data_IF_899371467721
#
_entry.id   IF_899371467721
#
_cell.length_a   1.000
_cell.length_b   1.000
_cell.length_c   1.000
_cell.angle_alpha   90.00
_cell.angle_beta   90.00
_cell.angle_gamma   90.00
#
_symmetry.space_group_name_H-M   'P 1'
#
loop_
_entity.id
_entity.type
_entity.pdbx_description
1 polymer ?
#
# COMPACT_ATOMS: atom_id res chain seq x y z
N UNK A 1 3.49 9.56 -28.47
CA UNK A 1 2.97 9.62 -27.24
C UNK A 1 4.23 10.31 -26.15
N UNK A 2 3.91 11.73 -26.26
CA UNK A 2 4.83 12.61 -25.56
C UNK A 2 4.65 11.93 -23.76
N UNK A 3 6.24 11.55 -22.96
CA UNK A 3 5.91 11.60 -21.48
C UNK A 3 5.67 13.15 -20.88
N UNK A 4 4.64 12.97 -20.41
CA UNK A 4 4.67 13.98 -19.65
C UNK A 4 4.79 13.63 -18.35
N UNK A 5 6.49 14.09 -18.17
CA UNK A 5 6.88 13.92 -16.96
C UNK A 5 6.61 15.07 -16.33
N UNK A 6 6.23 14.71 -14.72
CA UNK A 6 5.24 15.63 -14.06
C UNK A 6 6.29 16.67 -13.75
N UNK A 7 6.07 17.86 -13.97
CA UNK A 7 6.93 19.08 -13.80
C UNK A 7 6.29 19.34 -12.27
N UNK A 8 7.63 19.25 -11.37
CA UNK A 8 7.61 19.02 -10.06
C UNK A 8 7.44 21.07 -9.65
N UNK A 9 5.88 21.02 -9.02
CA UNK A 9 5.10 22.07 -8.42
C UNK A 9 6.10 23.02 -7.44
N UNK A 10 6.13 24.06 -7.74
CA UNK A 10 7.10 24.46 -6.21
C UNK A 10 5.79 25.02 -5.59
N UNK A 11 4.69 24.61 -5.54
CA UNK A 11 3.94 24.04 -4.38
C UNK A 11 4.02 22.73 -3.42
N UNK A 12 4.04 21.67 -4.69
CA UNK A 12 4.71 20.32 -4.04
C UNK A 12 5.96 20.44 -2.87
N UNK A 13 6.49 21.55 -3.86
CA UNK A 13 8.41 21.18 -3.26
C UNK A 13 8.53 22.05 -1.24
N UNK A 14 7.55 23.21 -1.52
CA UNK A 14 7.06 23.91 -0.44
C UNK A 14 6.50 22.72 0.28
N UNK A 15 5.26 22.01 0.54
CA UNK A 15 4.21 21.16 1.21
C UNK A 15 5.49 19.70 1.60
N UNK A 16 6.31 19.65 0.46
CA UNK A 16 7.49 18.79 1.17
C UNK A 16 8.22 19.10 1.76
N UNK A 17 8.54 20.55 1.87
CA UNK A 17 9.73 21.23 2.82
C UNK A 17 8.86 21.12 4.32
N UNK A 18 7.68 21.34 4.28
CA UNK A 18 6.88 22.08 5.68
C UNK A 18 6.79 20.54 6.40
N UNK A 19 6.44 19.30 5.47
CA UNK A 19 6.22 18.12 5.58
C UNK A 19 7.13 17.52 6.53
N UNK A 20 8.41 18.01 6.18
CA UNK A 20 9.79 16.99 6.43
C UNK A 20 10.48 17.87 7.22
N UNK A 21 9.94 19.25 7.75
CA UNK A 21 10.18 20.12 8.80
C UNK A 21 9.19 19.57 9.91
N UNK A 22 7.85 19.41 9.97
CA UNK A 22 6.90 18.83 10.86
C UNK A 22 7.52 17.63 11.37
N UNK A 23 7.65 16.42 10.73
CA UNK A 23 7.98 15.31 10.80
C UNK A 23 9.55 15.42 11.26
N UNK A 24 10.73 16.15 11.51
CA UNK A 24 11.62 16.49 12.06
C UNK A 24 11.68 16.99 13.55
N UNK A 25 11.13 17.90 13.64
CA UNK A 25 10.44 18.46 15.06
C UNK A 25 9.75 17.17 15.62
N UNK A 26 8.79 16.89 15.25
CA UNK A 26 7.92 15.73 16.19
C UNK A 26 8.97 14.57 16.41
N UNK A 27 9.41 13.89 15.31
CA UNK A 27 10.20 12.85 15.83
C UNK A 27 11.49 13.21 17.11
N UNK A 28 11.94 14.22 16.89
CA UNK A 28 13.18 14.73 17.57
C UNK A 28 13.06 15.48 19.13
N UNK A 29 11.92 16.15 19.00
CA UNK A 29 11.30 17.19 19.81
C UNK A 29 10.29 16.57 20.95
N UNK A 30 9.81 15.61 20.26
CA UNK A 30 8.58 14.67 21.06
C UNK A 30 8.73 13.69 21.03
N UNK A 31 8.93 13.06 20.12
CA UNK A 31 8.74 11.31 20.08
C UNK A 31 10.22 10.50 20.70
N UNK A 32 10.99 10.91 20.19
CA UNK A 32 12.51 10.41 21.06
C UNK A 32 12.30 10.97 22.23
N UNK A 33 12.59 12.03 22.96
CA UNK A 33 12.76 12.38 24.55
C UNK A 33 11.10 11.43 25.13
N UNK A 34 9.98 11.21 24.78
CA UNK A 34 9.12 10.90 25.21
C UNK A 34 9.45 9.15 25.21
N UNK A 35 10.40 8.84 24.29
CA UNK A 35 10.72 7.13 24.58
C UNK A 35 12.23 6.85 25.50
N UNK A 36 13.52 7.77 25.02
CA UNK A 36 14.45 7.69 25.69
C UNK A 36 14.54 8.50 27.07
N UNK A 37 13.37 9.34 27.40
CA UNK A 37 13.50 10.23 28.75
C UNK A 37 14.74 11.15 28.69
N UNK A 38 15.15 11.63 27.59
CA UNK A 38 15.88 12.78 26.84
C UNK A 38 15.85 14.03 27.19
N UNK A 39 16.81 14.52 27.45
CA UNK A 39 16.49 16.11 27.20
C UNK A 39 15.96 16.37 26.22
N UNK A 40 15.07 17.91 25.98
CA UNK A 40 14.39 17.90 24.48
C UNK A 40 16.08 18.62 23.84
N UNK A 41 16.20 18.23 22.57
CA UNK A 41 17.29 18.52 22.38
C UNK A 41 16.89 20.07 20.68
N UNK A 42 17.20 21.05 21.52
CA UNK A 42 16.46 21.88 20.17
C UNK A 42 17.37 22.59 19.01
N UNK A 43 18.63 21.84 18.91
CA UNK A 43 19.19 21.74 17.36
C UNK A 43 18.12 21.57 16.55
N UNK A 44 17.28 20.49 16.48
CA UNK A 44 16.49 19.72 15.19
C UNK A 44 14.93 21.15 14.98
N UNK A 45 14.65 21.88 16.11
CA UNK A 45 14.11 23.30 15.43
C UNK A 45 14.86 24.25 15.00
N UNK A 46 16.05 24.37 14.85
CA UNK A 46 16.54 25.09 14.15
C UNK A 46 17.10 24.68 12.60
N UNK A 47 17.26 23.44 12.83
CA UNK A 47 17.22 22.44 11.13
C UNK A 47 15.69 22.80 10.38
N UNK A 48 14.67 22.75 11.27
CA UNK A 48 13.60 22.45 10.55
C UNK A 48 13.04 24.17 9.85
N UNK A 49 12.99 25.21 10.98
CA UNK A 49 13.04 26.92 10.94
C UNK A 49 13.63 26.72 9.60
N UNK A 50 15.21 26.44 9.32
CA UNK A 50 15.86 26.60 8.32
C UNK A 50 15.20 26.11 7.25
N UNK A 51 14.68 24.64 7.17
CA UNK A 51 14.31 23.83 5.80
C UNK A 51 12.80 24.72 5.67
N UNK A 52 12.05 25.14 6.81
CA UNK A 52 10.64 25.60 6.02
C UNK A 52 11.08 27.20 5.49
N UNK A 53 11.87 27.89 5.88
CA UNK A 53 12.71 29.06 4.92
C UNK A 53 12.50 28.91 3.84
N UNK A 54 13.34 27.98 3.40
CA UNK A 54 14.36 27.92 1.98
C UNK A 54 13.17 27.13 1.71
N UNK A 55 11.99 26.42 1.58
CA UNK A 55 10.58 26.42 1.24
C UNK A 55 10.11 27.16 0.79
N UNK A 56 10.19 28.07 1.78
CA UNK A 56 9.33 29.83 1.56
C UNK A 56 9.81 30.16 0.18
N UNK A 57 11.26 30.68 0.61
CA UNK A 57 11.86 31.95 -0.20
C UNK A 57 12.70 31.04 -1.93
N UNK A 58 13.05 29.70 -1.57
CA UNK A 58 13.51 28.87 -2.48
C UNK A 58 13.42 27.59 -2.75
N UNK A 59 12.11 27.02 -3.05
CA UNK A 59 11.83 25.60 -3.39
C UNK A 59 11.99 24.97 -3.96
N UNK A 60 12.65 25.18 -5.17
CA UNK A 60 13.55 24.65 -6.37
C UNK A 60 15.10 23.67 -5.81
N UNK A 61 15.56 24.33 -4.97
CA UNK A 61 16.52 23.55 -4.15
C UNK A 61 16.00 22.53 -3.44
N UNK A 62 15.06 22.35 -3.37
CA UNK A 62 14.67 21.21 -2.44
C UNK A 62 14.35 19.64 -3.73
N UNK A 63 14.24 20.44 -4.54
CA UNK A 63 13.94 19.27 -6.28
C UNK A 63 14.97 18.08 -5.82
N UNK A 64 16.07 18.62 -5.68
CA UNK A 64 16.48 16.73 -6.02
C UNK A 64 16.43 16.02 -4.55
N UNK A 65 16.16 16.70 -3.78
CA UNK A 65 15.96 16.00 -2.36
C UNK A 65 14.46 15.15 -2.63
N UNK A 66 13.54 16.24 -2.86
CA UNK A 66 12.31 15.47 -2.98
C UNK A 66 12.25 14.43 -4.66
N UNK A 67 12.95 14.50 -5.56
CA UNK A 67 13.18 13.37 -5.73
C UNK A 67 13.89 12.18 -5.65
N UNK A 68 14.64 12.20 -4.53
CA UNK A 68 15.65 11.06 -3.84
C UNK A 68 14.47 10.70 -2.72
N UNK A 69 13.43 11.25 -1.96
CA UNK A 69 12.66 10.44 -1.08
C UNK A 69 11.39 10.23 -1.73
N UNK A 70 11.04 10.81 -2.66
CA UNK A 70 10.10 10.02 -3.93
C UNK A 70 10.91 8.26 -4.41
N UNK A 71 11.65 8.37 -4.50
CA UNK A 71 12.34 7.10 -4.87
C UNK A 71 11.97 5.92 -4.00
N UNK A 72 12.44 6.83 -2.65
CA UNK A 72 12.64 5.74 -1.40
C UNK A 72 11.02 5.41 -1.00
N UNK A 73 10.34 6.41 -1.33
CA UNK A 73 8.85 5.97 -1.37
C UNK A 73 8.25 5.32 -2.32
N UNK A 74 8.44 5.05 -3.32
CA UNK A 74 8.15 4.22 -4.20
C UNK A 74 8.44 2.96 -4.19
N UNK A 75 9.91 2.54 -3.66
CA UNK A 75 10.34 1.13 -3.11
C UNK A 75 9.63 0.75 -1.77
N UNK A 76 9.26 1.73 -0.69
CA UNK A 76 8.41 1.36 0.14
C UNK A 76 7.00 1.08 -0.35
N UNK A 77 6.79 1.82 -1.37
CA UNK A 77 5.44 1.72 -1.44
C UNK A 77 5.27 0.13 -1.86
N UNK A 78 6.26 0.24 -3.02
CA UNK A 78 6.53 -1.27 -3.29
C UNK A 78 6.28 -2.43 -2.37
N UNK A 79 7.07 -2.43 -1.46
CA UNK A 79 7.12 -3.08 -0.36
C UNK A 79 6.19 -3.32 0.28
N UNK A 80 5.52 -2.21 1.20
CA UNK A 80 4.10 -2.61 1.62
C UNK A 80 3.51 -3.18 0.96
N UNK A 81 2.87 -2.48 -0.18
CA UNK A 81 1.87 -3.81 -1.24
C UNK A 81 2.01 -5.14 -1.14
N UNK A 82 3.31 -5.42 -1.17
CA UNK A 82 3.53 -7.32 -1.24
C UNK A 82 3.55 -7.55 0.17
N UNK A 83 4.08 -6.64 1.31
CA UNK A 83 3.98 -6.75 2.47
C UNK A 83 1.97 -7.14 3.09
N UNK A 84 1.65 -6.30 2.64
CA UNK A 84 0.38 -6.21 3.24
C UNK A 84 -0.88 -6.89 2.69
N UNK A 85 -0.30 -7.58 0.85
CA UNK A 85 -1.01 -8.79 0.35
C UNK A 85 -0.90 -10.09 0.58
N UNK A 86 0.42 -10.34 0.74
CA UNK A 86 0.63 -11.09 1.57
C UNK A 86 -0.02 -11.62 2.88
N UNK A 87 0.18 -10.76 3.90
CA UNK A 87 0.05 -10.35 5.02
C UNK A 87 -1.70 -10.76 5.30
N UNK A 88 -2.62 -10.04 4.31
CA UNK A 88 -3.82 -10.68 4.57
C UNK A 88 -4.13 -12.15 3.49
N UNK A 89 -3.26 -12.75 2.81
CA UNK A 89 -3.49 -13.95 2.43
C UNK A 89 -3.06 -15.03 3.34
N UNK A 90 -1.92 -14.78 4.12
CA UNK A 90 -1.38 -16.05 5.53
C UNK A 90 -2.77 -15.61 6.12
N UNK A 91 -3.12 -14.23 6.95
CA UNK A 91 -3.63 -14.33 8.45
C UNK A 91 -5.24 -14.42 7.68
N UNK A 92 -5.75 -14.15 6.97
CA UNK A 92 -7.28 -14.44 6.28
C UNK A 92 -7.38 -15.72 5.78
N UNK A 93 -7.10 -15.37 4.45
CA UNK A 93 -7.62 -16.34 3.49
C UNK A 93 -7.04 -17.65 3.83
N UNK A 94 -6.03 -17.63 4.42
CA UNK A 94 -5.39 -19.42 4.30
C UNK A 94 -6.02 -19.83 5.74
N UNK A 95 -5.91 -19.01 6.67
CA UNK A 95 -6.48 -19.79 8.14
C UNK A 95 -8.01 -19.80 7.51
N UNK A 96 -8.87 -19.00 6.67
CA UNK A 96 -10.32 -19.19 6.48
C UNK A 96 -10.36 -20.52 5.48
N UNK A 97 -9.40 -21.09 4.65
CA UNK A 97 -9.67 -21.91 3.81
C UNK A 97 -9.42 -23.36 4.81
N UNK A 98 -8.24 -23.38 5.69
CA UNK A 98 -8.02 -24.07 6.71
C UNK A 98 -9.37 -24.79 7.59
N UNK A 99 -9.90 -23.54 7.83
CA UNK A 99 -10.94 -23.62 8.97
C UNK A 99 -12.27 -24.43 8.44
N UNK A 100 -12.56 -23.68 6.82
CA UNK A 100 -13.61 -24.32 5.64
C UNK A 100 -13.11 -26.08 5.57
N UNK A 101 -11.45 -26.36 5.52
CA UNK A 101 -11.57 -28.20 5.44
C UNK A 101 -11.45 -28.63 6.81
N UNK A 102 -11.43 -28.25 7.63
CA UNK A 102 -11.68 -28.32 8.72
C UNK A 102 -13.54 -28.80 9.52
N UNK A 103 -13.94 -27.97 8.71
CA UNK A 103 -15.59 -27.78 9.31
C UNK A 103 -16.16 -29.04 7.99
N UNK A 104 -15.03 -29.47 7.31
CA UNK A 104 -15.64 -30.33 6.39
C UNK A 104 -16.56 -29.39 5.09
N UNK A 105 -16.23 -28.34 4.87
CA UNK A 105 -17.40 -27.83 4.03
C UNK A 105 -16.07 -27.35 3.08
N UNK A 106 -16.20 -28.08 2.28
CA UNK A 106 -15.30 -28.16 0.95
C UNK A 106 -16.44 -27.40 -0.47
N UNK A 107 -15.57 -26.49 -0.98
CA UNK A 107 -16.44 -25.62 -1.97
C UNK A 107 -16.46 -26.22 -3.77
N UNK A 108 -15.60 -27.16 -3.84
CA UNK A 108 -16.32 -27.62 -5.10
C UNK A 108 -16.33 -29.57 -4.33
N UNK A 109 -16.54 -30.27 -5.40
CA UNK A 109 -16.60 -31.68 -5.00
C UNK A 109 -15.27 -32.45 -4.96
N UNK A 110 -14.92 -33.03 -3.95
CA UNK A 110 -13.64 -33.65 -3.44
C UNK A 110 -13.78 -35.19 -3.48
N UNK A 111 -13.38 -35.76 -4.15
CA UNK A 111 -13.13 -37.18 -4.94
C UNK A 111 -13.09 -37.36 -6.35
N UNK A 112 -11.57 -37.76 -6.56
CA UNK A 112 -11.48 -38.60 -7.39
C UNK A 112 -11.67 -39.50 -7.33
N UNK A 113 -13.42 -39.92 -7.91
CA UNK A 113 -14.19 -41.00 -8.57
C UNK A 113 -13.58 -41.57 -9.49
N UNK A 114 -12.77 -42.64 -9.53
CA UNK A 114 -11.71 -43.45 -10.20
C UNK A 114 -12.96 -44.25 -10.97
N UNK A 115 -14.19 -44.47 -10.89
CA UNK A 115 -15.55 -45.34 -11.62
C UNK A 115 -16.38 -44.34 -12.00
N UNK A 116 -15.96 -42.94 -12.35
CA UNK A 116 -16.76 -41.66 -12.79
C UNK A 116 -16.40 -41.57 -14.35
N UNK A 117 -17.10 -42.01 -15.33
CA UNK A 117 -16.62 -41.75 -16.78
C UNK A 117 -16.99 -40.07 -16.97
N UNK A 118 -17.05 -39.63 -16.68
CA UNK A 118 -17.03 -37.93 -16.65
C UNK A 118 -17.30 -37.11 -15.60
N UNK A 119 -16.68 -35.96 -15.45
CA UNK A 119 -17.18 -35.25 -13.97
C UNK A 119 -17.86 -33.87 -14.59
N UNK A 120 -17.96 -33.96 -15.94
CA UNK A 120 -18.86 -32.70 -16.33
C UNK A 120 -20.47 -32.85 -15.98
N UNK A 121 -20.54 -32.28 -14.92
CA UNK A 121 -22.34 -31.87 -14.79
C UNK A 121 -22.83 -31.19 -15.95
N UNK A 122 -24.32 -31.91 -16.45
CA UNK A 122 -24.95 -31.97 -17.47
C UNK A 122 -25.69 -30.47 -17.05
N UNK A 123 -26.19 -29.61 -18.06
CA UNK A 123 -27.03 -28.55 -17.97
C UNK A 123 -28.97 -29.19 -17.42
N UNK A 124 -29.20 -29.02 -16.51
CA UNK A 124 -30.28 -29.62 -16.18
C UNK A 124 -31.74 -28.41 -16.83
N UNK A 125 -31.26 -27.32 -16.84
CA UNK A 125 -32.08 -26.14 -16.81
C UNK A 125 -32.46 -26.08 -18.89
N UNK A 126 -33.57 -26.19 -19.11
CA UNK A 126 -34.26 -25.53 -20.29
C UNK A 126 -34.41 -23.92 -20.14
N UNK A 127 -34.34 -23.67 -18.67
CA UNK A 127 -34.64 -22.15 -19.24
C UNK A 127 -34.06 -21.46 -19.96
N UNK A 128 -34.67 -20.53 -20.42
CA UNK A 128 -33.68 -19.76 -21.73
C UNK A 128 -32.98 -18.49 -20.54
N UNK A 129 -33.71 -18.14 -19.55
CA UNK A 129 -33.83 -17.02 -18.66
C UNK A 129 -31.85 -17.39 -18.55
N UNK A 130 -31.64 -18.89 -18.09
CA UNK A 130 -30.57 -19.35 -17.16
C UNK A 130 -28.95 -19.83 -18.74
N UNK A 131 -29.94 -20.08 -19.89
CA UNK A 131 -28.94 -20.49 -20.94
C UNK A 131 -28.19 -19.12 -21.35
N UNK A 132 -27.12 -19.15 -21.29
CA UNK A 132 -25.79 -18.25 -21.34
C UNK A 132 -25.47 -18.43 -22.75
N UNK A 133 -25.80 -19.53 -23.70
CA UNK A 133 -25.30 -19.55 -24.93
C UNK A 133 -26.53 -19.07 -25.95
N UNK A 134 -27.74 -18.86 -25.77
CA UNK A 134 -28.59 -18.49 -25.79
C UNK A 134 -29.28 -16.84 -25.38
N UNK A 135 -28.60 -16.03 -25.17
CA UNK A 135 -29.58 -14.57 -24.13
C UNK A 135 -30.40 -13.58 -25.01
N UNK A 136 -31.12 -14.07 -26.20
CA UNK A 136 -32.21 -13.57 -26.82
C UNK A 136 -33.25 -14.87 -27.57
#
# INVERSE_FOLDING_TARGET
MTEHTPQLTDRELRWFGAILAVALVVVFCLLLPLLYSREIPWWPVGIAALLVLLAATWPRSLAPMHRGWMRVGNVLGWINTRLLLGAVFFLLVVPLGALMRLLGRHGIARGRDASAASYRVPVTSKDPAKDLTRPF
#
